data_IF_151404364948
#
_entry.id   IF_151404364948
#
_cell.length_a   1.000
_cell.length_b   1.000
_cell.length_c   1.000
_cell.angle_alpha   90.00
_cell.angle_beta   90.00
_cell.angle_gamma   90.00
#
_symmetry.space_group_name_H-M   'P 1'
#
loop_
_entity.id
_entity.type
_entity.pdbx_description
1 polymer ?
#
# COMPACT_ATOMS: atom_id res chain seq x y z
N UNK A 1 -24.21 19.56 59.10
CA UNK A 1 -24.23 18.37 58.67
C UNK A 1 -24.34 19.42 57.33
N UNK A 2 -22.77 19.03 56.92
CA UNK A 2 -22.59 19.40 55.37
C UNK A 2 -22.70 18.16 54.28
N UNK A 3 -23.47 18.29 53.31
CA UNK A 3 -23.68 16.86 52.24
C UNK A 3 -23.02 17.56 51.05
N UNK A 4 -21.75 17.14 51.02
CA UNK A 4 -20.60 16.91 49.77
C UNK A 4 -21.79 15.91 48.53
N UNK A 5 -21.84 16.80 47.41
CA UNK A 5 -22.33 15.78 46.57
C UNK A 5 -20.94 15.90 45.32
N UNK A 6 -20.98 13.99 45.32
CA UNK A 6 -19.74 13.85 44.41
C UNK A 6 -20.30 13.61 42.63
N UNK A 7 -20.29 14.32 41.92
CA UNK A 7 -20.71 14.86 40.58
C UNK A 7 -19.60 13.34 40.01
N UNK A 8 -19.53 12.12 39.54
CA UNK A 8 -19.13 11.35 38.56
C UNK A 8 -19.22 11.69 36.90
N UNK A 9 -18.31 12.20 36.47
CA UNK A 9 -18.14 12.59 35.09
C UNK A 9 -17.78 11.38 34.45
N UNK A 10 -18.92 10.14 33.84
CA UNK A 10 -18.73 9.45 33.31
C UNK A 10 -17.59 9.89 31.92
N UNK A 11 -16.84 10.08 31.26
CA UNK A 11 -16.02 10.24 30.30
C UNK A 11 -16.49 8.78 29.20
N UNK A 12 -16.92 8.81 28.16
CA UNK A 12 -17.28 8.02 27.34
C UNK A 12 -16.70 8.36 25.88
N UNK A 13 -15.87 7.37 26.11
CA UNK A 13 -14.43 7.44 25.11
C UNK A 13 -15.85 7.00 23.78
N UNK A 14 -16.06 7.27 22.50
CA UNK A 14 -16.37 6.84 21.56
C UNK A 14 -15.43 6.22 20.82
N UNK A 15 -14.85 5.38 20.48
CA UNK A 15 -14.51 4.67 19.37
C UNK A 15 -14.65 4.94 18.21
N UNK A 16 -14.75 5.37 17.55
CA UNK A 16 -15.13 5.49 15.73
C UNK A 16 -14.68 4.26 15.35
N UNK A 17 -15.44 3.12 14.79
CA UNK A 17 -15.14 2.48 14.20
C UNK A 17 -14.87 3.08 12.69
N UNK A 18 -13.48 2.75 12.20
CA UNK A 18 -12.80 3.55 11.18
C UNK A 18 -13.49 2.57 10.22
N UNK A 19 -14.71 2.76 9.32
CA UNK A 19 -14.73 1.96 8.03
C UNK A 19 -13.82 2.63 6.52
N UNK A 20 -12.66 1.82 6.41
CA UNK A 20 -12.17 2.37 5.90
C UNK A 20 -11.58 0.98 4.47
N UNK A 21 -12.04 1.69 2.88
CA UNK A 21 -11.33 0.75 1.66
C UNK A 21 -10.34 0.45 1.88
N UNK A 22 -9.67 -0.78 2.06
CA UNK A 22 -8.45 -1.15 1.50
C UNK A 22 -7.79 -2.17 0.78
N UNK A 23 -6.89 -1.94 0.01
CA UNK A 23 -5.77 -2.86 -0.24
C UNK A 23 -4.55 -3.94 0.87
N UNK A 24 -4.68 -4.34 1.22
CA UNK A 24 -3.53 -5.16 2.17
C UNK A 24 -2.68 -5.50 1.29
N UNK A 25 -1.36 -5.04 1.61
CA UNK A 25 -0.27 -5.27 1.08
C UNK A 25 0.39 -6.67 1.69
N UNK A 26 0.53 -7.87 1.00
CA UNK A 26 1.41 -8.72 1.44
C UNK A 26 2.80 -9.13 0.38
N UNK A 27 3.63 -9.37 1.46
CA UNK A 27 5.41 -9.16 0.47
C UNK A 27 5.65 -10.51 0.90
N UNK A 28 6.39 -10.97 -0.37
CA UNK A 28 7.30 -12.21 -0.57
C UNK A 28 8.45 -11.88 -1.06
N UNK A 29 9.70 -12.25 -0.75
CA UNK A 29 10.92 -11.76 -1.27
C UNK A 29 11.81 -13.05 -1.21
N UNK A 30 12.76 -13.26 -2.26
CA UNK A 30 13.70 -14.66 -1.88
C UNK A 30 15.09 -14.17 -1.06
N UNK A 31 15.69 -15.06 -0.69
CA UNK A 31 16.73 -15.26 0.64
C UNK A 31 17.82 -13.88 -0.32
N UNK A 32 18.25 -13.16 1.03
CA UNK A 32 19.04 -12.39 1.16
C UNK A 32 18.67 -11.28 0.55
N UNK A 33 17.41 -11.03 0.38
CA UNK A 33 16.56 -9.59 -0.15
C UNK A 33 15.56 -9.40 0.87
N UNK A 34 16.07 -7.99 1.56
CA UNK A 34 15.18 -7.38 2.50
C UNK A 34 14.26 -6.67 2.17
N UNK A 35 13.00 -6.68 2.77
CA UNK A 35 12.38 -5.54 2.40
C UNK A 35 11.76 -5.14 3.88
N UNK A 36 11.78 -3.87 3.63
CA UNK A 36 11.32 -3.10 5.33
C UNK A 36 10.08 -2.46 4.71
N UNK A 37 9.00 -1.94 5.76
CA UNK A 37 8.18 -1.02 5.78
C UNK A 37 6.78 -2.08 5.47
N UNK A 38 7.26 -3.56 5.68
CA UNK A 38 5.73 -4.62 5.48
C UNK A 38 4.48 -4.11 5.57
N UNK A 39 4.45 -3.19 6.35
CA UNK A 39 2.95 -2.80 7.13
C UNK A 39 2.38 -1.66 6.30
N UNK A 40 1.53 -2.00 5.32
CA UNK A 40 1.08 -0.91 4.43
C UNK A 40 -0.43 -1.23 4.26
N UNK A 41 -1.19 -0.82 4.39
CA UNK A 41 -2.81 -0.88 3.27
C UNK A 41 -2.76 0.12 2.53
N UNK A 42 -2.95 0.04 1.20
CA UNK A 42 -3.36 1.03 0.67
C UNK A 42 -5.17 1.45 1.20
N UNK A 43 -4.92 2.75 2.09
CA UNK A 43 -6.63 2.95 2.89
C UNK A 43 -7.11 4.16 1.81
N UNK A 44 -8.05 4.34 1.20
CA UNK A 44 -9.12 4.78 0.19
C UNK A 44 -9.93 5.65 1.23
N UNK A 45 -10.30 5.58 2.76
CA UNK A 45 -10.57 6.16 3.85
C UNK A 45 -12.05 5.46 3.74
N UNK A 46 -13.06 6.15 4.19
CA UNK A 46 -14.53 5.92 4.25
C UNK A 46 -14.92 6.58 2.41
N UNK A 47 -15.88 5.93 1.74
CA UNK A 47 -16.41 6.46 0.37
C UNK A 47 -17.57 6.29 0.49
N UNK A 48 -18.24 7.56 0.19
CA UNK A 48 -20.05 7.53 -0.48
C UNK A 48 -20.26 7.18 -0.88
N UNK A 49 -21.49 6.51 -1.28
CA UNK A 49 -22.20 5.99 -2.86
C UNK A 49 -22.18 7.10 -3.64
N UNK A 50 -21.75 6.32 -4.55
CA UNK A 50 -21.77 7.54 -5.79
C UNK A 50 -21.11 8.86 -6.04
N UNK A 51 -19.87 8.49 -5.42
CA UNK A 51 -18.63 8.89 -5.24
C UNK A 51 -17.79 9.44 -6.36
N UNK A 52 -17.93 8.23 -7.82
CA UNK A 52 -17.21 8.12 -8.01
C UNK A 52 -15.34 7.85 -7.94
N UNK A 53 -14.55 8.25 -9.13
CA UNK A 53 -13.15 7.66 -8.73
C UNK A 53 -12.65 8.38 -7.63
N UNK A 54 -12.20 7.30 -6.69
CA UNK A 54 -11.28 7.68 -5.43
C UNK A 54 -10.32 7.40 -5.59
N UNK A 55 -8.99 8.25 -5.60
CA UNK A 55 -7.67 7.70 -6.58
C UNK A 55 -6.89 8.14 -5.20
N UNK A 56 -5.37 7.51 -4.94
CA UNK A 56 -3.86 7.64 -3.87
C UNK A 56 -3.25 7.90 -5.13
N UNK A 57 -2.79 8.94 -5.28
CA UNK A 57 -1.94 9.37 -6.32
C UNK A 57 -0.16 8.94 -5.83
N UNK A 58 0.43 8.87 -7.01
CA UNK A 58 1.75 8.17 -6.71
C UNK A 58 2.24 9.42 -5.49
N UNK A 59 1.94 10.54 -5.43
CA UNK A 59 2.68 11.46 -4.03
C UNK A 59 2.06 11.43 -2.92
N UNK A 60 0.96 10.62 -3.06
CA UNK A 60 0.21 10.87 -1.65
C UNK A 60 0.40 10.80 -0.59
N UNK A 61 0.34 10.89 0.50
CA UNK A 61 0.75 10.29 2.08
C UNK A 61 0.06 8.55 2.37
N UNK A 62 -1.07 8.63 1.20
CA UNK A 62 -1.60 7.25 1.39
C UNK A 62 -1.08 6.21 0.34
N UNK A 63 -0.08 6.62 -0.01
CA UNK A 63 0.59 5.70 -1.32
C UNK A 63 1.62 4.64 -0.01
N UNK A 64 1.44 3.44 -0.68
CA UNK A 64 2.38 2.36 0.10
C UNK A 64 4.18 2.46 -0.29
N UNK A 65 4.77 2.59 0.44
CA UNK A 65 6.14 2.50 -0.02
C UNK A 65 7.12 1.46 0.51
N UNK A 66 7.41 0.31 -0.21
CA UNK A 66 8.22 -0.60 0.31
C UNK A 66 10.28 -0.52 -0.18
N UNK A 67 10.94 -0.21 0.82
CA UNK A 67 12.30 -0.38 0.36
C UNK A 67 12.91 -1.92 0.67
N UNK A 68 13.32 -1.79 -0.62
CA UNK A 68 13.84 -3.60 -1.02
C UNK A 68 15.34 -3.42 -1.11
N UNK A 69 16.21 -4.13 -0.39
CA UNK A 69 17.46 -3.90 -0.16
C UNK A 69 18.21 -5.50 -0.79
N UNK A 70 19.08 -5.10 -1.11
CA UNK A 70 19.61 -6.28 -1.88
C UNK A 70 21.23 -6.51 -2.12
N UNK A 71 21.75 -7.41 -3.07
CA UNK A 71 23.28 -7.01 -3.71
C UNK A 71 23.23 -5.86 -4.48
N UNK A 72 24.34 -4.53 -4.27
CA UNK A 72 24.13 -3.91 -5.39
C UNK A 72 24.47 -4.81 -6.41
N UNK A 73 24.66 -4.03 -7.86
CA UNK A 73 24.77 -3.82 -9.10
C UNK A 73 23.33 -5.99 -9.74
N UNK A 74 22.90 -6.32 -8.76
CA UNK A 74 22.51 -7.44 -9.42
C UNK A 74 20.76 -6.74 -9.39
N UNK A 75 20.32 -7.99 -10.80
CA UNK A 75 18.73 -7.26 -11.12
C UNK A 75 17.92 -8.22 -10.24
N UNK A 76 16.55 -7.49 -10.04
CA UNK A 76 15.86 -7.93 -9.26
C UNK A 76 14.25 -7.79 -10.11
N UNK A 77 13.54 -8.91 -9.79
CA UNK A 77 12.32 -9.11 -10.98
C UNK A 77 11.72 -8.70 -9.52
N UNK A 78 10.61 -7.42 -9.92
CA UNK A 78 9.17 -7.02 -9.05
C UNK A 78 7.75 -7.77 -9.59
N UNK A 79 7.21 -8.61 -9.25
CA UNK A 79 6.16 -9.19 -9.47
C UNK A 79 4.55 -8.84 -8.50
N UNK A 80 3.72 -8.44 -9.14
CA UNK A 80 2.34 -7.44 -8.56
C UNK A 80 1.03 -8.47 -9.06
N UNK A 81 0.10 -9.09 -7.94
CA UNK A 81 -0.72 -9.71 -8.11
C UNK A 81 -2.13 -9.01 -7.45
N UNK A 82 -2.89 -8.43 -7.94
CA UNK A 82 -4.20 -7.91 -7.26
C UNK A 82 -5.23 -8.76 -7.48
N UNK A 83 -6.43 -8.89 -6.95
CA UNK A 83 -7.92 -8.73 -7.67
C UNK A 83 -8.22 -7.26 -8.35
N UNK A 84 -8.87 -7.65 -9.44
CA UNK A 84 -9.76 -6.44 -9.75
C UNK A 84 -10.51 -5.32 -9.02
N UNK A 85 -11.13 -6.06 -7.75
CA UNK A 85 -11.73 -5.50 -7.15
C UNK A 85 -11.58 -5.64 -5.33
N UNK A 86 -12.10 -4.81 -4.55
CA UNK A 86 -12.26 -4.70 -3.50
C UNK A 86 -13.67 -5.67 -2.95
N UNK A 87 -13.28 -6.13 -1.77
CA UNK A 87 -14.87 -7.26 -1.69
C UNK A 87 -15.30 -7.27 -0.58
N UNK A 88 -16.73 -6.47 0.01
CA UNK A 88 -17.02 -6.76 1.64
C UNK A 88 -17.44 -8.05 1.48
N UNK A 89 -18.10 -8.43 -0.01
CA UNK A 89 -18.86 -9.84 0.22
C UNK A 89 -18.69 -10.79 -0.94
N UNK A 90 -19.29 -11.64 -1.15
CA UNK A 90 -19.38 -12.56 -2.97
C UNK A 90 -20.07 -11.50 -4.06
N UNK A 91 -20.99 -10.78 -3.38
CA UNK A 91 -22.24 -10.16 -4.03
C UNK A 91 -21.71 -8.57 -4.10
N UNK A 92 -20.97 -7.84 -3.28
CA UNK A 92 -20.62 -6.37 -2.81
C UNK A 92 -19.00 -6.31 -3.32
N UNK A 93 -18.88 -5.89 -4.41
CA UNK A 93 -17.74 -5.90 -5.13
C UNK A 93 -17.15 -4.03 -5.40
N UNK A 94 -16.21 -3.61 -5.23
CA UNK A 94 -16.33 -2.17 -5.75
C UNK A 94 -14.84 -2.30 -6.69
N UNK A 95 -14.57 -1.86 -7.99
CA UNK A 95 -13.61 -2.09 -8.56
C UNK A 95 -12.68 -1.39 -8.41
N UNK A 96 -11.20 -2.25 -8.36
CA UNK A 96 -10.28 -1.43 -8.01
C UNK A 96 -8.91 -1.78 -9.35
N UNK A 97 -7.99 -0.62 -9.37
CA UNK A 97 -7.13 -0.78 -10.23
C UNK A 97 -5.96 -0.17 -9.47
N UNK A 98 -5.50 -1.24 -9.53
CA UNK A 98 -3.67 -1.14 -8.61
C UNK A 98 -2.76 -0.24 -9.79
N UNK A 99 -1.68 -0.03 -9.18
CA UNK A 99 -1.09 1.22 -9.79
C UNK A 99 0.50 0.87 -9.31
N UNK A 100 1.56 0.74 -9.55
CA UNK A 100 2.84 0.65 -9.23
C UNK A 100 3.98 1.47 -10.28
N UNK A 101 5.02 1.86 -8.95
CA UNK A 101 6.43 2.59 -9.55
C UNK A 101 7.27 2.13 -8.99
N UNK A 102 8.71 2.40 -9.24
CA UNK A 102 9.87 2.25 -8.55
C UNK A 102 11.12 3.19 -8.83
N UNK A 103 11.73 3.40 -7.71
CA UNK A 103 12.87 4.19 -7.60
C UNK A 103 13.78 3.39 -7.06
N UNK A 104 14.93 3.03 -8.47
CA UNK A 104 16.48 2.27 -8.12
C UNK A 104 17.31 3.59 -8.02
N UNK A 105 17.18 4.36 -7.64
CA UNK A 105 18.15 5.68 -7.22
C UNK A 105 19.17 5.45 -6.31
N UNK A 106 18.36 4.59 -4.90
CA UNK A 106 18.72 4.49 -3.51
C UNK A 106 17.60 5.66 -2.95
N UNK A 107 17.32 6.56 -3.46
CA UNK A 107 16.72 7.90 -2.91
C UNK A 107 14.77 7.30 -2.76
N UNK A 108 14.45 7.79 -1.35
CA UNK A 108 13.02 7.51 -1.50
C UNK A 108 12.27 8.42 -2.14
N UNK A 109 12.04 9.42 -2.99
CA UNK A 109 11.19 10.06 -4.30
C UNK A 109 10.69 9.46 -5.01
N UNK A 110 9.48 9.96 -4.95
CA UNK A 110 7.82 9.12 -5.65
C UNK A 110 8.34 9.90 -6.68
N UNK A 111 8.66 11.65 -7.28
CA UNK A 111 9.05 12.28 -8.19
C UNK A 111 9.91 11.73 -9.23
N UNK A 112 10.81 11.03 -8.81
CA UNK A 112 11.88 10.52 -9.51
C UNK A 112 11.26 9.00 -10.66
N UNK A 113 9.95 8.52 -9.72
CA UNK A 113 10.08 7.32 -10.01
C UNK A 113 9.65 6.82 -11.16
N UNK A 114 9.74 5.94 -11.70
CA UNK A 114 9.41 5.09 -13.22
C UNK A 114 8.16 4.38 -12.88
N UNK A 115 6.95 4.77 -13.21
CA UNK A 115 5.42 4.18 -13.51
C UNK A 115 5.77 2.51 -14.03
N UNK A 116 5.44 1.65 -13.74
CA UNK A 116 5.25 -0.34 -14.05
C UNK A 116 3.78 -0.15 -14.41
N UNK A 117 4.00 -0.25 -16.16
CA UNK A 117 2.60 -0.73 -16.92
C UNK A 117 2.09 -1.99 -16.16
N UNK A 118 0.93 -1.85 -15.68
CA UNK A 118 -0.21 -2.97 -15.55
C UNK A 118 -1.14 -2.62 -16.62
N UNK A 119 -1.38 -4.49 -16.95
CA UNK A 119 -1.27 -5.08 -16.25
C UNK A 119 -0.63 -6.22 -16.34
N UNK A 120 0.41 -5.68 -17.02
CA UNK A 120 2.15 -6.59 -16.78
C UNK A 120 2.63 -6.49 -15.09
N UNK A 121 2.49 -7.27 -14.77
CA UNK A 121 2.43 -7.49 -13.36
C UNK A 121 3.88 -7.62 -12.66
N UNK A 122 4.82 -7.72 -13.65
CA UNK A 122 6.26 -7.96 -13.76
C UNK A 122 6.98 -7.09 -14.42
N UNK A 123 8.27 -6.04 -13.24
CA UNK A 123 9.11 -5.77 -13.84
C UNK A 123 10.32 -5.90 -13.57
N UNK A 124 11.63 -5.40 -14.43
CA UNK A 124 12.95 -6.13 -13.85
C UNK A 124 13.46 -4.60 -13.98
N UNK A 125 14.63 -4.51 -12.36
CA UNK A 125 15.25 -3.41 -12.63
C UNK A 125 16.48 -4.06 -12.13
N UNK A 126 17.85 -2.97 -12.03
CA UNK A 126 18.75 -3.09 -11.24
C UNK A 126 18.75 -2.19 -10.16
N UNK A 127 19.58 -2.61 -8.80
CA UNK A 127 19.64 -1.98 -7.72
C UNK A 127 20.84 -1.49 -7.73
N UNK A 128 20.73 -0.20 -7.66
CA UNK A 128 22.02 0.65 -7.57
C UNK A 128 23.37 0.16 -7.06
N UNK A 129 24.23 0.71 -7.59
CA UNK A 129 25.53 0.65 -6.99
C UNK A 129 26.00 1.56 -5.83
N UNK A 130 25.93 0.63 -4.64
CA UNK A 130 26.49 1.51 -3.50
C UNK A 130 28.27 1.46 -2.73
N UNK A 131 28.66 2.75 -3.19
CA UNK A 131 30.45 1.98 -3.18
C UNK A 131 30.36 2.47 -1.65
N UNK A 132 29.57 2.08 -0.70
CA UNK A 132 29.81 1.77 0.87
C UNK A 132 30.09 0.09 0.70
N UNK A 133 30.50 0.10 2.06
CA UNK A 133 31.15 -1.08 3.04
C UNK A 133 30.23 -2.10 2.32
N UNK A 134 29.46 -1.99 2.74
CA UNK A 134 28.43 -3.07 3.04
C UNK A 134 27.18 -3.62 1.27
N UNK A 135 28.05 -3.06 0.73
CA UNK A 135 27.60 -3.54 -1.16
C UNK A 135 26.47 -3.80 -1.12
N UNK A 136 25.58 -2.92 -0.57
CA UNK A 136 23.75 -3.42 -0.59
C UNK A 136 23.21 -1.89 -1.27
N UNK A 137 22.87 -2.70 -2.25
CA UNK A 137 22.08 -1.60 -3.39
C UNK A 137 20.41 -1.53 -2.53
N UNK A 138 19.79 0.06 -2.89
CA UNK A 138 18.50 -0.15 -1.95
C UNK A 138 17.72 0.67 -3.13
N UNK A 139 16.29 -0.11 -3.56
CA UNK A 139 15.25 0.67 -4.20
C UNK A 139 13.75 0.15 -3.33
N UNK A 140 13.15 1.65 -4.01
CA UNK A 140 11.68 1.88 -3.02
C UNK A 140 10.98 1.36 -4.63
N UNK A 141 9.80 0.95 -3.72
CA UNK A 141 8.65 0.36 -4.42
C UNK A 141 7.87 1.51 -3.69
N UNK A 142 6.54 2.01 -4.95
CA UNK A 142 5.49 2.82 -4.68
C UNK A 142 4.53 1.74 -5.17
N UNK A 143 3.30 1.44 -4.87
CA UNK A 143 2.35 1.06 -4.25
C UNK A 143 0.58 2.32 -3.74
N UNK A 144 0.04 1.93 -5.35
CA UNK A 144 -0.93 2.85 -5.03
C UNK A 144 -2.17 2.69 -6.27
N UNK A 145 -3.12 3.34 -6.48
CA UNK A 145 -4.33 3.21 -7.29
C UNK A 145 -5.20 4.14 -7.15
N UNK A 146 -6.95 3.65 -7.33
CA UNK A 146 -7.94 3.49 -7.68
C UNK A 146 -8.95 2.76 -7.25
N UNK A 147 -10.05 3.43 -6.93
CA UNK A 147 -11.47 2.53 -6.93
C UNK A 147 -12.26 3.32 -7.59
N UNK A 148 -13.85 2.47 -8.13
CA UNK A 148 -14.81 3.62 -8.41
C UNK A 148 -15.99 3.25 -7.69
N UNK A 149 -16.52 3.98 -7.15
CA UNK A 149 -17.41 4.15 -5.78
C UNK A 149 -18.84 4.24 -6.78
N UNK A 150 -19.64 3.71 -7.15
CA UNK A 150 -20.98 3.44 -8.02
C UNK A 150 -21.64 3.32 -6.55
N UNK A 151 -22.98 2.88 -6.84
CA UNK A 151 -23.82 2.31 -6.00
C UNK A 151 -23.63 0.76 -4.93
N UNK A 152 -22.86 0.93 -4.60
CA UNK A 152 -22.52 0.21 -3.64
C UNK A 152 -22.94 0.29 -2.05
N UNK A 153 -23.10 -1.09 -1.64
CA UNK A 153 -23.55 -1.30 -0.05
C UNK A 153 -22.43 -0.75 0.96
N UNK A 154 -22.59 -0.21 1.69
CA UNK A 154 -22.18 0.69 2.92
C UNK A 154 -21.54 -0.88 4.04
N UNK A 155 -20.20 -0.65 4.08
CA UNK A 155 -18.93 -1.59 4.64
C UNK A 155 -17.56 -1.51 4.43
N UNK A 156 -17.08 -2.06 5.00
CA UNK A 156 -15.71 -2.72 4.89
C UNK A 156 -14.93 -3.24 3.92
N UNK A 157 -15.22 -2.82 2.19
CA UNK A 157 -14.46 -3.70 1.18
C UNK A 157 -12.83 -3.31 1.68
N UNK A 158 -12.63 -5.09 1.37
CA UNK A 158 -10.82 -5.05 1.06
C UNK A 158 -10.69 -6.30 0.12
N UNK A 159 -9.59 -6.04 -0.14
CA UNK A 159 -8.60 -7.20 -0.88
C UNK A 159 -7.15 -7.49 -0.79
N UNK A 160 -6.16 -8.25 -0.81
CA UNK A 160 -5.29 -8.74 -0.46
C UNK A 160 -4.34 -8.15 -2.17
N UNK A 161 -3.19 -7.25 -2.08
CA UNK A 161 -2.17 -7.39 -3.33
C UNK A 161 -0.66 -8.05 -2.62
N UNK A 162 -0.58 -8.86 -3.37
CA UNK A 162 0.84 -10.03 -3.84
C UNK A 162 1.81 -9.31 -4.16
N UNK A 163 2.95 -8.74 -3.46
CA UNK A 163 4.33 -8.55 -4.04
C UNK A 163 5.21 -9.25 -3.90
N UNK A 164 5.86 -10.32 -5.36
CA UNK A 164 6.66 -11.23 -4.66
C UNK A 164 8.08 -10.39 -5.52
N UNK A 165 9.63 -10.44 -4.83
CA UNK A 165 10.73 -9.84 -5.32
C UNK A 165 11.55 -10.67 -5.47
N UNK A 166 12.46 -10.91 -5.99
CA UNK A 166 13.21 -12.13 -6.73
C UNK A 166 14.65 -11.47 -7.47
N UNK A 167 15.70 -12.38 -7.41
CA UNK A 167 16.83 -11.73 -8.56
C UNK A 167 16.48 -12.32 -9.61
N UNK A 168 16.60 -11.78 -10.87
CA UNK A 168 16.40 -12.20 -12.10
C UNK A 168 17.53 -12.88 -13.00
#
# INVERSE_FOLDING_TARGET
>A
MKRITLIAAIWFTLTSAIYGQRGNINVNAEQDIVITNLTGDLNFGSVIQNQGTVQILLTAPETVVLQVEGKENQRIRVTFTAPPDLRLDALNALPFTLRAAYNDTGNNNASGATVISLPVSTQTFQLPNNPGQDKTGTAYLYIYGDILVSNVNAGLYSNTINVLVEYD
#
